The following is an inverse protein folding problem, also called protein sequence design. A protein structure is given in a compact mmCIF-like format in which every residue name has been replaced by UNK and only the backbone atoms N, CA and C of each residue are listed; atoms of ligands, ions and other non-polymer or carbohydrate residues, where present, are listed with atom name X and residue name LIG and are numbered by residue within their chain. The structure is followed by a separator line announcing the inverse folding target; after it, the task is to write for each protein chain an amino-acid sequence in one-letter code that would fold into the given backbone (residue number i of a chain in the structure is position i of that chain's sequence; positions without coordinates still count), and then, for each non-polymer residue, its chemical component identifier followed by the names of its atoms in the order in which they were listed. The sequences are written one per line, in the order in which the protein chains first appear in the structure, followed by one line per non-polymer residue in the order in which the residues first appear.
data_IF_070242827774
#
_entry.id   IF_070242827774
#
_cell.length_a   1.000
_cell.length_b   1.000
_cell.length_c   1.000
_cell.angle_alpha   90.00
_cell.angle_beta   90.00
_cell.angle_gamma   90.00
#
_symmetry.space_group_name_H-M   'P 1'
#
loop_
_entity.id
_entity.type
_entity.pdbx_description
1 polymer ?
#
# COMPACT_ATOMS: atom_id res chain seq x y z
N UNK A 1 -9.64 -12.73 33.66
CA UNK A 1 -10.77 -12.38 32.74
C UNK A 1 -11.36 -11.20 32.78
N UNK A 2 -10.73 -10.09 32.43
CA UNK A 2 -11.45 -9.04 32.10
C UNK A 2 -11.12 -8.01 30.72
N UNK A 3 -11.46 -8.69 29.69
CA UNK A 3 -11.04 -7.94 28.33
C UNK A 3 -12.71 -7.10 27.93
N UNK A 4 -12.42 -5.95 28.74
CA UNK A 4 -13.49 -4.96 28.21
C UNK A 4 -12.39 -3.64 27.39
N UNK A 5 -11.76 -3.63 26.97
CA UNK A 5 -11.28 -2.31 25.57
C UNK A 5 -12.07 -2.81 24.76
N UNK A 6 -13.96 -2.40 24.90
CA UNK A 6 -14.25 -1.52 23.61
C UNK A 6 -15.20 -0.06 23.92
N UNK A 7 -14.83 1.08 23.50
CA UNK A 7 -15.88 1.82 23.68
C UNK A 7 -15.95 2.63 22.62
N UNK A 8 -14.60 2.77 21.29
CA UNK A 8 -14.40 3.83 19.96
C UNK A 8 -13.62 3.17 19.09
N UNK A 9 -13.51 1.96 19.08
CA UNK A 9 -12.97 1.48 17.62
C UNK A 9 -14.62 0.71 16.57
N UNK A 10 -14.09 1.02 15.27
CA UNK A 10 -15.37 0.24 14.59
C UNK A 10 -15.02 -0.57 13.77
N UNK A 11 -15.23 -1.44 13.02
CA UNK A 11 -14.85 -2.29 12.17
C UNK A 11 -15.20 -1.96 10.80
N UNK A 12 -14.38 -2.03 9.48
CA UNK A 12 -14.75 -2.48 8.14
C UNK A 12 -14.66 -3.99 8.00
N UNK A 13 -16.04 -3.64 7.31
CA UNK A 13 -16.14 -5.43 6.36
C UNK A 13 -15.41 -5.36 5.19
N UNK A 14 -14.28 -6.29 5.47
CA UNK A 14 -13.78 -6.84 3.90
C UNK A 14 -14.03 -7.97 3.54
N UNK A 15 -13.88 -8.19 2.26
CA UNK A 15 -14.27 -9.92 1.97
C UNK A 15 -13.01 -11.17 2.34
N UNK A 16 -11.95 -10.21 2.48
CA UNK A 16 -10.77 -11.07 2.34
C UNK A 16 -10.72 -11.34 4.08
N UNK A 17 -10.54 -10.22 4.82
CA UNK A 17 -10.50 -10.70 6.51
C UNK A 17 -11.30 -10.67 7.05
N UNK A 18 -12.85 -10.67 6.61
CA UNK A 18 -14.23 -10.51 7.08
C UNK A 18 -14.61 -8.88 8.08
N UNK A 19 -13.45 -8.31 8.78
CA UNK A 19 -13.58 -7.35 9.73
C UNK A 19 -12.50 -6.95 10.01
N UNK A 20 -11.93 -5.64 9.72
CA UNK A 20 -10.95 -5.07 9.81
C UNK A 20 -10.93 -3.85 11.05
N UNK A 21 -10.42 -3.95 12.39
CA UNK A 21 -10.75 -3.37 13.47
C UNK A 21 -9.67 -1.88 13.10
N UNK A 22 -10.61 -0.79 13.55
CA UNK A 22 -9.87 0.60 13.43
C UNK A 22 -9.98 1.49 15.14
N UNK A 23 -9.04 1.95 14.99
CA UNK A 23 -9.95 3.00 16.24
C UNK A 23 -10.61 4.36 15.42
N UNK A 24 -11.81 4.63 16.00
CA UNK A 24 -13.25 5.30 15.06
C UNK A 24 -13.57 6.67 15.85
N UNK A 25 -13.20 6.62 17.08
CA UNK A 25 -14.18 7.91 17.63
C UNK A 25 -12.94 8.69 19.01
N UNK A 26 -12.48 9.74 18.48
CA UNK A 26 -11.44 10.34 19.56
C UNK A 26 -11.90 10.09 20.94
N UNK A 27 -10.96 9.98 21.82
CA UNK A 27 -11.16 9.61 23.11
C UNK A 27 -10.77 10.99 24.20
N UNK A 28 -9.60 11.18 23.25
CA UNK A 28 -9.14 12.79 23.96
C UNK A 28 -9.34 13.95 22.92
N UNK A 29 -9.58 15.20 23.30
CA UNK A 29 -9.89 16.36 22.69
C UNK A 29 -9.30 16.94 20.85
N UNK A 30 -7.89 16.47 21.27
CA UNK A 30 -6.70 16.30 20.23
C UNK A 30 -6.31 15.28 19.46
N UNK A 31 -7.16 14.22 20.00
CA UNK A 31 -6.53 13.06 19.19
C UNK A 31 -7.19 12.87 18.16
N UNK A 32 -6.48 12.26 16.86
CA UNK A 32 -6.94 11.53 15.74
C UNK A 32 -7.08 10.20 15.31
N UNK A 33 -7.99 9.86 14.77
CA UNK A 33 -7.58 8.34 15.13
C UNK A 33 -7.56 7.69 13.49
N UNK A 34 -7.71 6.61 13.28
CA UNK A 34 -7.48 5.86 11.93
C UNK A 34 -8.33 6.07 11.26
N UNK A 35 -9.83 6.08 12.18
CA UNK A 35 -11.07 6.89 10.81
C UNK A 35 -10.55 7.88 10.34
N UNK A 36 -10.34 8.27 10.79
CA UNK A 36 -9.66 10.26 10.22
C UNK A 36 -8.80 10.30 9.31
N UNK A 37 -7.86 9.24 9.27
CA UNK A 37 -6.47 8.90 8.40
C UNK A 37 -7.39 8.21 6.95
N UNK A 38 -8.01 7.32 7.23
CA UNK A 38 -9.18 6.61 6.14
C UNK A 38 -9.95 7.47 5.29
N UNK A 39 -10.57 8.24 5.95
CA UNK A 39 -11.51 8.90 5.93
C UNK A 39 -10.68 10.37 5.04
N UNK A 40 -9.69 10.93 5.12
CA UNK A 40 -8.43 11.78 4.52
C UNK A 40 -8.45 11.55 3.19
N UNK A 41 -8.89 12.96 2.36
CA UNK A 41 -8.56 13.25 0.72
C UNK A 41 -7.77 11.98 0.09
N UNK A 42 -6.86 12.10 0.15
CA UNK A 42 -5.70 11.30 -0.35
C UNK A 42 -5.51 9.65 -0.29
N UNK A 43 -6.24 9.05 1.00
CA UNK A 43 -6.66 8.09 1.40
C UNK A 43 -8.17 7.36 0.41
N UNK A 44 -9.04 8.77 0.25
CA UNK A 44 -10.26 8.19 -0.47
C UNK A 44 -10.17 8.55 -2.19
N UNK A 45 -8.80 9.40 -2.51
CA UNK A 45 -8.50 9.20 -3.49
C UNK A 45 -8.32 7.80 -4.65
N UNK A 46 -7.85 7.01 -3.55
CA UNK A 46 -7.89 5.63 -3.69
C UNK A 46 -8.61 4.85 -3.85
N UNK A 47 -10.19 5.00 -4.01
CA UNK A 47 -10.80 4.51 -4.33
C UNK A 47 -11.67 4.74 -5.61
N UNK A 48 -11.26 5.93 -6.63
CA UNK A 48 -10.63 5.36 -8.06
C UNK A 48 -9.63 5.46 -8.88
N UNK A 49 -8.58 3.83 -7.87
CA UNK A 49 -7.68 3.98 -8.78
C UNK A 49 -7.09 2.39 -8.60
N UNK A 50 -7.49 1.70 -9.66
CA UNK A 50 -7.94 0.41 -9.68
C UNK A 50 -6.14 -0.29 -8.94
N UNK A 51 -6.08 -1.66 -8.65
CA UNK A 51 -5.84 -2.43 -8.39
C UNK A 51 -4.44 -2.75 -9.02
N UNK A 52 -5.37 -3.50 -10.36
CA UNK A 52 -4.98 -4.29 -11.16
C UNK A 52 -4.17 -3.83 -12.55
N UNK A 53 -4.21 -2.49 -12.39
CA UNK A 53 -3.73 -1.60 -14.03
C UNK A 53 -4.88 -2.00 -15.26
N UNK A 54 -4.39 -2.64 -16.03
CA UNK A 54 -5.16 -2.68 -17.33
C UNK A 54 -6.10 -4.23 -17.28
N UNK A 55 -5.17 -5.11 -16.26
CA UNK A 55 -5.96 -6.49 -16.16
C UNK A 55 -6.97 -6.59 -15.74
N UNK A 56 -7.83 -5.61 -15.11
CA UNK A 56 -9.34 -5.82 -14.75
C UNK A 56 -10.02 -5.93 -16.27
N UNK A 57 -9.23 -5.29 -17.35
CA UNK A 57 -9.93 -5.33 -18.68
C UNK A 57 -10.35 -7.07 -19.27
N UNK A 58 -9.35 -7.87 -18.33
CA UNK A 58 -9.53 -9.51 -19.31
C UNK A 58 -10.20 -10.10 -17.84
N UNK A 59 -9.82 -9.84 -16.40
CA UNK A 59 -10.72 -10.03 -15.45
C UNK A 59 -12.14 -8.85 -15.01
N UNK A 60 -13.10 -9.18 -15.42
CA UNK A 60 -14.36 -8.25 -15.05
C UNK A 60 -14.77 -8.20 -13.27
N UNK A 61 -14.69 -9.07 -13.13
CA UNK A 61 -14.56 -8.73 -11.16
C UNK A 61 -13.33 -8.25 -10.81
N UNK A 62 -12.13 -8.05 -11.43
CA UNK A 62 -10.55 -7.63 -11.18
C UNK A 62 -11.29 -5.68 -10.72
N UNK A 63 -12.57 -5.09 -10.41
CA UNK A 63 -12.44 -4.01 -10.24
C UNK A 63 -12.24 -2.94 -8.70
N UNK A 64 -11.56 -3.98 -7.49
CA UNK A 64 -11.23 -3.23 -6.39
C UNK A 64 -9.74 -2.48 -6.75
N UNK A 65 -9.94 -1.80 -5.90
CA UNK A 65 -9.41 -0.83 -5.62
C UNK A 65 -7.94 -0.52 -5.19
N UNK A 66 -7.04 0.62 -5.03
CA UNK A 66 -6.14 0.42 -3.85
C UNK A 66 -6.10 0.85 -2.43
N UNK A 67 -7.15 1.49 -2.89
CA UNK A 67 -8.05 1.59 -1.03
C UNK A 67 -8.43 0.33 -0.19
N UNK A 68 -8.89 -0.77 -1.50
CA UNK A 68 -8.82 -1.63 -0.25
C UNK A 68 -7.82 -2.63 0.28
N UNK A 69 -7.18 -2.72 -0.55
CA UNK A 69 -5.62 -3.33 -0.64
C UNK A 69 -5.03 -2.40 0.38
N UNK A 70 -4.58 -0.86 0.34
CA UNK A 70 -4.40 -0.61 1.79
C UNK A 70 -4.77 -0.62 2.91
N UNK A 71 -6.10 -0.82 2.82
CA UNK A 71 -6.67 -0.83 4.38
C UNK A 71 -6.36 -2.97 4.66
N UNK A 72 -6.73 -3.73 3.41
CA UNK A 72 -6.18 -5.08 3.90
C UNK A 72 -4.62 -4.75 4.12
N UNK A 73 -3.74 -4.00 3.32
CA UNK A 73 -2.25 -4.30 4.06
C UNK A 73 -1.77 -3.41 5.79
N UNK A 74 -2.96 -2.55 5.71
CA UNK A 74 -2.92 -2.12 7.03
C UNK A 74 -3.59 -3.08 7.68
N UNK A 75 -3.90 -3.95 8.10
CA UNK A 75 -4.86 -5.23 8.92
C UNK A 75 -3.49 -6.06 8.86
N UNK A 76 -3.11 -6.67 7.80
CA UNK A 76 -1.98 -8.02 7.58
C UNK A 76 -0.48 -7.43 8.49
N UNK A 77 -0.13 -5.91 8.37
CA UNK A 77 1.15 -5.19 8.92
C UNK A 77 0.81 -5.19 10.36
N UNK A 78 -0.66 -4.85 10.91
CA UNK A 78 -0.54 -5.27 12.18
C UNK A 78 -0.68 -6.72 13.04
N UNK A 79 -0.79 -7.65 12.26
CA UNK A 79 -0.71 -8.71 12.77
C UNK A 79 0.63 -9.33 12.29
N UNK A 80 1.16 -8.92 11.62
CA UNK A 80 2.62 -9.62 11.08
C UNK A 80 3.61 -8.79 12.33
N UNK A 81 3.25 -7.10 12.66
CA UNK A 81 4.20 -6.58 13.43
C UNK A 81 4.18 -7.11 15.14
N UNK A 82 2.95 -7.63 15.43
CA UNK A 82 2.56 -8.10 16.48
C UNK A 82 3.50 -8.98 17.02
N UNK A 83 3.21 -9.89 15.62
CA UNK A 83 3.65 -11.23 16.57
C UNK A 83 5.29 -11.19 16.30
N UNK A 84 6.15 -10.49 15.57
CA UNK A 84 7.52 -10.44 15.44
C UNK A 84 8.21 -9.55 16.96
N UNK A 85 7.21 -8.45 17.23
CA UNK A 85 7.34 -7.54 18.39
C UNK A 85 7.94 -8.56 19.62
N UNK A 86 7.75 -9.61 20.45
CA UNK A 86 8.15 -9.99 21.24
C UNK A 86 10.41 -10.78 20.77
N UNK A 87 10.17 -11.22 19.31
CA UNK A 87 11.65 -11.60 18.90
C UNK A 87 12.19 -10.19 18.59
N UNK A 88 11.56 -8.98 17.94
CA UNK A 88 12.02 -8.08 17.67
C UNK A 88 12.74 -7.06 18.94
N UNK A 89 11.58 -7.29 20.08
CA UNK A 89 11.85 -6.26 21.69
C UNK A 89 13.36 -7.36 22.10
N UNK A 90 13.52 -8.85 22.43
CA UNK A 90 14.72 -9.64 22.64
C UNK A 90 15.94 -8.96 21.46
N UNK A 91 15.57 -8.82 20.70
CA UNK A 91 16.82 -8.14 19.50
C UNK A 91 17.26 -6.73 19.45
N UNK A 92 16.60 -6.15 20.17
CA UNK A 92 16.78 -4.41 20.27
C UNK A 92 17.53 -4.16 21.55
N UNK A 93 16.90 -5.07 22.55
CA UNK A 93 17.68 -4.98 24.19
C UNK A 93 18.83 -5.67 24.10
N UNK A 94 19.61 -6.88 23.01
CA UNK A 94 20.79 -7.45 23.08
C UNK A 94 21.78 -6.02 22.62
N UNK A 95 21.32 -5.44 21.68
CA UNK A 95 21.74 -4.42 20.71
C UNK A 95 22.33 -2.99 21.84
N UNK A 96 21.71 -3.04 23.03
CA UNK A 96 21.09 -2.27 23.82
C UNK A 96 20.13 -0.66 23.64
N UNK A 97 19.05 -1.32 22.64
CA UNK A 97 18.18 -0.09 22.15
C UNK A 97 16.93 -0.50 22.99
N UNK A 98 16.60 0.47 23.30
CA UNK A 98 15.10 0.33 24.22
C UNK A 98 14.01 0.45 23.00
N UNK A 99 12.74 -0.38 23.10
CA UNK A 99 12.34 -0.48 22.24
C UNK A 99 10.86 0.28 22.38
N UNK A 100 10.32 0.73 21.46
CA UNK A 100 8.68 1.59 21.95
C UNK A 100 7.61 -0.04 22.36
N UNK A 101 6.56 0.97 23.06
CA UNK A 101 5.90 -0.34 23.24
C UNK A 101 4.96 -1.01 22.12
N UNK A 102 4.13 -2.23 21.65
CA UNK A 102 3.61 -3.17 21.30
C UNK A 102 3.20 -2.33 20.33
N UNK A 103 1.96 -1.64 20.93
CA UNK A 103 0.75 -1.00 20.24
C UNK A 103 1.67 0.03 19.49
N UNK A 104 2.62 1.22 19.86
CA UNK A 104 3.19 2.21 19.22
C UNK A 104 3.56 1.67 17.73
N UNK A 105 4.78 0.51 17.90
CA UNK A 105 5.55 -0.05 16.69
C UNK A 105 4.34 -0.86 15.81
N UNK A 106 3.08 -1.82 16.38
CA UNK A 106 2.07 -2.04 15.41
C UNK A 106 1.17 -0.56 14.89
N UNK A 107 1.23 0.14 15.54
CA UNK A 107 0.46 1.52 14.64
C UNK A 107 1.46 2.16 13.44
N UNK A 108 2.41 1.98 14.23
CA UNK A 108 3.76 2.85 13.03
C UNK A 108 3.63 1.71 11.60
N UNK A 109 3.73 0.25 11.89
CA UNK A 109 3.37 -0.51 10.60
C UNK A 109 1.90 -0.72 10.60
N UNK A 110 0.57 -0.06 10.94
CA UNK A 110 -0.32 0.02 10.43
C UNK A 110 -0.39 1.32 9.32
N UNK A 111 -0.20 2.36 9.83
CA UNK A 111 0.24 3.77 9.00
C UNK A 111 0.76 3.20 7.93
N UNK A 112 2.39 2.50 8.18
CA UNK A 112 2.91 2.34 7.21
C UNK A 112 2.25 1.13 6.20
N UNK A 113 1.41 0.69 5.77
CA UNK A 113 0.73 -0.15 5.40
C UNK A 113 -0.71 0.47 4.69
N UNK A 114 -1.46 1.51 5.49
CA UNK A 114 -2.36 2.14 4.97
C UNK A 114 -1.68 2.95 3.71
N UNK A 115 -0.44 3.78 4.27
CA UNK A 115 -0.34 4.51 2.83
C UNK A 115 0.99 4.23 2.01
N UNK A 116 1.53 3.04 2.36
CA UNK A 116 2.21 2.76 1.02
C UNK A 116 1.97 3.10 -0.13
N UNK A 117 0.64 3.12 -0.47
CA UNK A 117 0.48 3.17 -1.73
C UNK A 117 -0.45 4.44 -2.63
N UNK A 118 0.32 5.92 -1.24
CA UNK A 118 -1.09 6.51 -1.40
C UNK A 118 -0.08 7.32 -2.76
N UNK A 119 0.69 6.98 -2.80
CA UNK A 119 1.46 7.59 -4.07
C UNK A 119 0.93 7.53 -5.11
N UNK A 120 0.47 6.59 -5.48
CA UNK A 120 0.09 5.43 -6.65
C UNK A 120 -1.02 6.76 -7.97
N UNK A 121 -0.71 6.82 -8.92
CA UNK A 121 -1.48 7.25 -9.67
C UNK A 121 -2.46 6.10 -10.62
N UNK A 122 -3.35 6.95 -12.03
CA UNK A 122 -4.02 5.83 -12.83
C UNK A 122 -3.26 5.46 -13.27
N UNK A 123 -3.15 3.78 -13.87
CA UNK A 123 -2.29 3.20 -14.53
C UNK A 123 -1.04 2.27 -13.32
N UNK A 124 -0.87 2.91 -11.96
CA UNK A 124 -0.39 2.31 -11.09
C UNK A 124 1.29 2.47 -11.41
N UNK A 125 1.87 1.47 -11.44
CA UNK A 125 3.53 1.42 -11.80
C UNK A 125 3.78 1.59 -13.35
N UNK A 126 2.74 1.35 -14.35
CA UNK A 126 2.67 2.03 -15.49
C UNK A 126 3.17 2.95 -15.86
N UNK A 127 2.40 4.25 -14.75
CA UNK A 127 2.34 5.55 -14.65
C UNK A 127 4.31 6.07 -13.98
N UNK A 128 4.18 5.00 -13.19
CA UNK A 128 6.09 4.82 -12.54
C UNK A 128 6.52 5.05 -13.62
N UNK A 129 6.43 3.74 -14.62
CA UNK A 129 7.81 3.66 -15.66
C UNK A 129 7.58 4.41 -16.85
N UNK A 130 6.51 4.66 -17.38
CA UNK A 130 6.66 5.53 -18.65
C UNK A 130 6.74 7.28 -18.34
N UNK A 131 6.72 7.71 -17.48
CA UNK A 131 6.43 9.25 -17.09
C UNK A 131 6.84 9.36 -15.75
N UNK A 132 6.73 8.76 -14.35
CA UNK A 132 7.42 9.09 -13.15
C UNK A 132 9.09 9.24 -13.17
N UNK A 133 9.41 7.79 -14.00
CA UNK A 133 10.85 7.74 -13.66
C UNK A 133 11.66 7.86 -14.45
N UNK A 134 11.66 8.24 -16.32
CA UNK A 134 11.89 8.97 -17.27
C UNK A 134 11.94 10.53 -17.19
N UNK A 135 10.86 11.22 -16.97
CA UNK A 135 10.58 12.41 -16.90
C UNK A 135 11.15 13.22 -15.64
N UNK A 136 10.76 13.15 -14.10
CA UNK A 136 10.84 13.50 -13.29
C UNK A 136 11.96 12.44 -12.26
N UNK A 137 12.47 10.81 -12.59
CA UNK A 137 13.25 10.39 -11.74
C UNK A 137 12.38 10.14 -10.03
N UNK A 138 11.31 10.49 -9.98
CA UNK A 138 10.81 9.56 -9.43
C UNK A 138 9.92 8.40 -9.25
N UNK A 139 8.92 8.35 -8.30
CA UNK A 139 8.15 6.97 -8.23
C UNK A 139 7.12 6.79 -7.04
N UNK A 140 6.06 6.02 -7.46
CA UNK A 140 5.10 6.29 -6.47
C UNK A 140 5.12 6.15 -4.80
N UNK A 141 6.67 5.78 -4.43
CA UNK A 141 6.93 5.44 -2.96
C UNK A 141 7.27 6.85 -2.58
N UNK A 142 8.44 7.58 -3.39
CA UNK A 142 8.73 8.87 -3.16
C UNK A 142 7.54 9.65 -3.09
N UNK A 143 6.43 9.75 -3.69
CA UNK A 143 5.17 10.43 -3.74
C UNK A 143 4.34 9.89 -2.43
N UNK A 144 4.48 9.12 -2.38
CA UNK A 144 4.21 8.30 -1.15
C UNK A 144 4.71 9.18 0.54
N UNK A 145 5.72 9.05 0.40
CA UNK A 145 6.47 9.91 1.25
C UNK A 145 6.33 11.24 1.50
N UNK A 146 6.46 12.05 0.81
CA UNK A 146 6.27 13.50 0.34
C UNK A 146 4.56 13.62 0.86
N UNK A 147 3.88 13.01 0.28
CA UNK A 147 2.15 12.96 0.91
C UNK A 147 1.95 12.72 2.25
N UNK A 148 2.57 12.26 2.55
CA UNK A 148 2.97 11.69 4.59
C UNK A 148 3.21 13.16 5.29
N UNK A 149 4.59 13.61 4.67
CA UNK A 149 5.33 14.02 5.26
C UNK A 149 4.71 15.72 5.39
N UNK A 150 3.94 15.96 4.11
CA UNK A 150 3.27 17.67 4.13
C UNK A 150 1.88 17.11 4.31
N UNK A 151 0.84 16.31 3.75
CA UNK A 151 -0.24 16.24 4.56
C UNK A 151 -0.77 15.67 5.70
N UNK A 152 0.00 14.84 6.06
CA UNK A 152 -0.81 13.66 7.29
C UNK A 152 0.41 14.17 8.79
N UNK A 153 1.69 14.61 8.13
CA UNK A 153 2.64 14.82 9.89
C UNK A 153 1.85 14.84 10.75
N UNK A 154 0.90 16.28 10.99
CA UNK A 154 0.13 16.65 12.48
C UNK A 154 -0.45 15.51 12.84
N UNK A 155 -1.55 14.69 11.49
CA UNK A 155 -2.57 14.17 11.98
C UNK A 155 -1.89 12.39 12.61
N UNK A 156 -0.74 12.74 11.98
CA UNK A 156 0.00 10.66 12.42
C UNK A 156 0.28 11.19 13.91
N UNK A 157 1.25 12.20 14.10
CA UNK A 157 1.56 12.85 15.24
C UNK A 157 0.61 12.95 16.67
N UNK A 158 -0.93 13.31 16.06
CA UNK A 158 -2.16 12.95 17.16
C UNK A 158 -2.56 11.98 17.39
N UNK A 159 -2.21 10.85 16.86
CA UNK A 159 -2.55 9.48 17.11
C UNK A 159 -1.72 9.20 19.02
N UNK A 160 -2.67 8.46 19.48
CA UNK A 160 -1.63 7.57 20.84
C UNK A 160 -2.52 6.49 20.91
N UNK A 161 -3.03 5.63 20.46
CA UNK A 161 -3.11 4.25 20.50
C UNK A 161 -3.64 3.58 19.01
N UNK A 162 -3.30 2.16 18.98
CA UNK A 162 -3.71 1.39 18.05
C UNK A 162 -5.28 0.44 18.48
N UNK A 163 -5.78 -0.18 18.09
CA UNK A 163 -6.92 -0.97 17.92
C UNK A 163 -6.82 -1.95 19.32
N UNK A 164 -5.82 -2.16 19.43
CA UNK A 164 -5.35 -3.46 20.76
C UNK A 164 -4.92 -2.48 21.90
N UNK A 165 -4.50 -1.08 21.88
CA UNK A 165 -3.77 -0.52 23.35
C UNK A 165 -3.45 0.98 23.08
N UNK A 166 -3.20 1.65 23.76
CA UNK A 166 -2.58 3.04 24.18
C UNK A 166 -1.05 2.65 24.14
N UNK A 167 -0.72 3.95 23.59
CA UNK A 167 0.94 3.92 23.78
C UNK A 167 1.40 4.46 25.00
N UNK A 168 2.47 4.55 25.54
CA UNK A 168 3.53 4.85 26.55
C UNK A 168 3.12 6.23 26.76
N UNK A 169 2.85 7.09 27.84
CA UNK A 169 2.95 8.12 28.30
C UNK A 169 3.71 9.51 27.33
N UNK A 170 4.85 8.81 26.88
CA UNK A 170 5.56 9.87 26.62
C UNK A 170 6.05 9.43 24.34
N UNK A 171 5.42 8.59 24.23
CA UNK A 171 5.35 7.62 23.08
C UNK A 171 4.90 9.24 21.72
N UNK A 172 5.51 9.17 21.06
CA UNK A 172 4.81 9.96 19.74
C UNK A 172 5.08 9.42 18.26
N UNK A 173 4.24 9.09 17.64
CA UNK A 173 4.63 8.39 16.17
C UNK A 173 5.39 9.90 15.21
N UNK A 174 6.46 9.31 14.72
CA UNK A 174 7.47 9.98 14.21
C UNK A 174 6.97 9.62 12.65
N UNK A 175 7.02 10.58 11.76
CA UNK A 175 6.80 10.16 10.04
C UNK A 175 7.78 9.77 9.36
N UNK A 176 8.83 9.85 9.90
CA UNK A 176 10.36 9.40 9.41
C UNK A 176 10.28 7.89 9.53
N UNK A 177 10.03 7.69 10.25
CA UNK A 177 9.88 5.72 10.92
C UNK A 177 8.76 5.31 10.08
N UNK A 178 7.56 5.90 9.85
CA UNK A 178 6.23 5.74 8.74
C UNK A 178 7.03 5.25 7.24
N UNK A 179 7.61 6.70 6.72
CA UNK A 179 8.52 6.68 5.16
C UNK A 179 9.61 5.72 5.06
N UNK A 180 10.31 5.42 6.25
CA UNK A 180 11.51 4.91 6.00
C UNK A 180 11.14 3.02 5.93
N UNK A 181 9.80 2.69 6.31
CA UNK A 181 9.40 1.32 6.26
C UNK A 181 8.68 1.34 4.56
N UNK A 182 8.46 2.40 3.58
CA UNK A 182 7.78 2.58 2.74
C UNK A 182 8.76 2.12 1.38
N UNK A 183 9.78 2.24 1.63
CA UNK A 183 10.87 1.70 0.63
C UNK A 183 12.34 1.51 1.14
N UNK A 184 13.11 1.04 -0.12
CA UNK A 184 14.60 0.63 0.38
C UNK A 184 15.19 1.72 0.33
N UNK A 185 16.11 1.96 1.12
CA UNK A 185 16.99 2.92 1.09
C UNK A 185 17.22 2.81 -0.16
N UNK A 186 18.11 4.16 -1.21
CA UNK A 186 19.00 4.37 -1.85
C UNK A 186 20.70 4.83 -1.61
N UNK A 187 21.12 3.82 -3.29
CA UNK A 187 22.49 3.72 -2.26
C UNK A 187 23.38 5.04 -1.83
N UNK A 188 23.63 5.29 -0.62
CA UNK A 188 24.00 6.72 0.02
C UNK A 188 22.92 6.99 0.63
N UNK A 189 21.87 6.59 0.82
CA UNK A 189 20.63 7.53 1.71
C UNK A 189 20.79 6.57 3.24
N UNK A 190 20.71 8.07 4.05
CA UNK A 190 20.44 7.63 5.51
C UNK A 190 19.70 6.86 5.99
N UNK A 191 20.49 5.59 6.65
CA UNK A 191 19.55 4.61 7.23
C UNK A 191 19.28 5.19 8.66
N UNK A 192 17.69 4.81 8.87
CA UNK A 192 17.17 5.04 10.07
C UNK A 192 18.39 4.58 11.47
N UNK A 193 18.54 5.51 12.35
CA UNK A 193 19.23 4.95 13.73
C UNK A 193 18.87 3.53 14.23
N UNK A 194 17.46 4.07 14.45
CA UNK A 194 16.60 3.07 15.42
C UNK A 194 16.15 1.78 14.63
N UNK A 195 16.94 0.42 15.22
CA UNK A 195 17.02 -0.65 14.84
C UNK A 195 16.08 -1.44 14.49
N UNK A 196 14.89 -1.06 15.65
CA UNK A 196 13.32 -1.86 15.12
C UNK A 196 12.73 -1.20 13.88
N UNK A 197 12.71 -0.07 13.84
CA UNK A 197 12.32 0.68 12.34
C UNK A 197 13.05 -0.66 10.88
N UNK A 198 14.43 -0.69 11.11
CA UNK A 198 15.22 -1.26 9.83
C UNK A 198 14.87 -2.70 10.36
N UNK A 199 14.23 -3.23 11.03
CA UNK A 199 14.04 -4.57 11.47
C UNK A 199 12.19 -4.91 10.49
N UNK A 200 12.05 -4.15 11.23
CA UNK A 200 10.33 -3.92 10.83
C UNK A 200 9.95 -3.48 9.01
N UNK A 201 11.29 -3.28 8.46
CA UNK A 201 11.16 -3.16 6.60
C UNK A 201 10.26 -4.21 6.35
N UNK A 202 10.77 -5.58 6.90
CA UNK A 202 10.44 -6.99 6.30
C UNK A 202 9.17 -6.81 5.57
N UNK A 203 8.21 -6.37 6.65
CA UNK A 203 7.00 -5.84 6.43
C UNK A 203 6.07 -5.32 5.25
N UNK A 204 7.13 -4.26 4.29
CA UNK A 204 6.96 -4.33 3.32
C UNK A 204 7.97 -4.76 2.19
N UNK A 205 9.28 -4.92 2.20
CA UNK A 205 10.05 -5.52 1.78
C UNK A 205 10.58 -6.67 1.86
N UNK A 206 10.20 -7.49 1.75
CA UNK A 206 10.58 -8.96 2.24
C UNK A 206 9.69 -10.41 1.05
N UNK A 207 9.98 -11.49 1.27
CA UNK A 207 9.73 -12.21 0.17
C UNK A 207 8.15 -12.91 0.50
N UNK A 208 7.64 -12.29 1.47
CA UNK A 208 6.39 -12.69 1.84
C UNK A 208 5.60 -11.44 2.60
N UNK A 209 5.60 -10.44 2.65
CA UNK A 209 5.26 -9.07 3.08
C UNK A 209 4.11 -9.33 3.41
N UNK A 210 3.63 -7.89 3.85
CA UNK A 210 2.24 -7.79 4.47
C UNK A 210 1.02 -7.29 3.23
N UNK A 211 1.90 -6.19 2.09
CA UNK A 211 1.64 -6.30 0.85
C UNK A 211 1.59 -6.83 -0.53
N UNK A 212 2.66 -8.26 -0.13
CA UNK A 212 2.10 -9.43 -0.97
C UNK A 212 1.37 -10.57 -0.55
N UNK A 213 1.36 -10.50 1.10
CA UNK A 213 0.35 -10.98 1.34
C UNK A 213 -1.34 -10.78 0.88
N UNK A 214 -2.04 -9.43 1.09
CA UNK A 214 -2.56 -9.03 0.59
C UNK A 214 -3.26 -8.89 -0.63
N UNK A 215 -2.08 -8.92 -1.21
CA UNK A 215 -2.74 -8.82 -3.00
C UNK A 215 -2.92 -9.78 -3.80
N UNK A 216 -1.86 -11.13 -2.76
CA UNK A 216 -2.31 -12.34 -3.64
C UNK A 216 -3.79 -12.49 -3.46
N UNK A 217 -4.21 -12.68 -2.22
CA UNK A 217 -5.46 -13.09 -1.77
C UNK A 217 -6.40 -12.35 -2.46
N UNK A 218 -6.42 -11.13 -2.46
CA UNK A 218 -7.52 -10.04 -2.77
C UNK A 218 -7.33 -10.21 -4.26
N UNK A 219 -6.61 -10.09 -4.98
CA UNK A 219 -6.77 -10.47 -6.69
C UNK A 219 -6.69 -11.90 -7.01
N UNK A 220 -6.57 -12.92 -6.56
CA UNK A 220 -6.94 -13.83 -6.96
C UNK A 220 -8.98 -13.97 -6.57
N UNK A 221 -9.26 -13.65 -4.96
CA UNK A 221 -10.52 -13.12 -5.02
C UNK A 221 -11.25 -12.68 -6.33
N UNK A 222 -10.94 -11.36 -6.16
CA UNK A 222 -11.66 -10.72 -7.94
C UNK A 222 -11.65 -10.93 -8.29
N UNK A 223 -10.23 -11.30 -9.28
CA UNK A 223 -10.46 -12.10 -10.52
C UNK A 223 -11.22 -13.44 -10.75
N UNK A 224 -11.47 -14.03 -9.22
CA UNK A 224 -12.37 -15.29 -9.14
C UNK A 224 -11.53 -16.39 -9.64
N UNK A 225 -9.99 -16.51 -9.48
CA UNK A 225 -9.46 -17.61 -9.08
C UNK A 225 -8.69 -18.36 -8.21
N UNK A 226 -9.72 -18.30 -7.35
CA UNK A 226 -9.65 -18.59 -5.90
C UNK A 226 -8.14 -19.95 -5.43
N UNK A 227 -7.82 -20.52 -6.61
CA UNK A 227 -6.89 -22.19 -6.90
C UNK A 227 -5.34 -21.48 -7.07
N UNK A 228 -5.61 -20.08 -7.26
CA UNK A 228 -4.45 -19.47 -7.68
C UNK A 228 -3.45 -18.56 -6.52
N UNK A 229 -4.20 -17.98 -5.75
CA UNK A 229 -3.83 -17.06 -4.23
C UNK A 229 -4.41 -17.86 -3.07
N UNK A 230 -4.07 -18.86 -3.40
CA UNK A 230 -4.08 -20.05 -2.05
C UNK A 230 -3.13 -20.05 -1.06
N UNK A 231 -2.85 -19.12 -0.13
CA UNK A 231 -1.61 -18.60 0.78
C UNK A 231 -2.04 -18.85 2.23
N UNK A 232 -1.62 -19.77 3.04
CA UNK A 232 -1.47 -19.92 4.63
C UNK A 232 -0.38 -18.72 5.07
N UNK A 233 -1.20 -17.29 5.02
CA UNK A 233 -0.94 -15.96 5.65
C UNK A 233 -0.13 -15.89 7.44
N UNK A 234 -1.31 -16.76 7.69
CA UNK A 234 -1.58 -16.99 9.21
C UNK A 234 -0.34 -17.68 9.81
N UNK A 235 -0.35 -18.70 9.05
CA UNK A 235 0.78 -20.11 9.43
C UNK A 235 2.11 -19.42 9.19
N UNK A 236 2.72 -18.75 7.68
CA UNK A 236 3.38 -17.67 7.75
C UNK A 236 3.66 -16.80 8.70
N UNK A 237 3.13 -16.11 8.94
CA UNK A 237 3.10 -14.46 10.32
C UNK A 237 3.17 -15.64 11.53
N UNK A 238 2.52 -16.45 12.30
CA UNK A 238 2.73 -17.06 13.17
C UNK A 238 3.70 -17.82 13.69
N UNK A 239 4.60 -18.32 12.53
CA UNK A 239 6.01 -18.80 12.98
C UNK A 239 7.53 -18.28 12.38
N UNK A 240 7.18 -16.79 12.37
CA UNK A 240 8.19 -16.05 11.54
C UNK A 240 8.37 -15.49 13.06
N UNK A 241 9.83 -14.53 12.94
CA UNK A 241 10.01 -14.23 13.83
C UNK A 241 12.04 -13.41 13.85
N UNK A 242 12.40 -12.03 14.63
CA UNK A 242 13.07 -11.72 13.83
C UNK A 242 14.45 -11.98 15.05
N UNK A 243 15.90 -12.33 14.17
CA UNK A 243 17.12 -12.54 15.36
C UNK A 243 18.07 -11.83 14.96
N UNK A 244 19.02 -11.82 15.19
CA UNK A 244 20.81 -11.09 15.01
C UNK A 244 20.93 -11.01 13.00
N UNK A 245 19.74 -11.80 12.11
CA UNK A 245 20.82 -12.06 10.81
C UNK A 245 19.05 -11.40 10.52
N UNK A 246 17.97 -10.87 10.51
CA UNK A 246 16.61 -9.90 10.59
C UNK A 246 15.56 -11.40 10.40
N UNK A 247 14.82 -11.19 9.59
CA UNK A 247 13.41 -11.89 9.47
C UNK A 247 13.93 -13.52 9.15
N UNK A 248 13.41 -14.59 10.31
CA UNK A 248 13.47 -15.51 10.19
C UNK A 248 12.07 -16.27 9.69
N UNK A 249 12.08 -17.99 9.17
CA UNK A 249 10.76 -18.81 9.81
C UNK A 249 11.29 -19.93 9.84
N UNK A 250 10.67 -20.53 11.26
CA UNK A 250 10.10 -22.00 11.29
C UNK A 250 10.60 -22.84 10.41
N UNK A 251 11.16 -23.91 10.51
CA UNK A 251 11.25 -25.23 9.56
C UNK A 251 9.85 -25.87 9.32
N UNK A 252 8.99 -25.84 10.61
CA UNK A 252 7.50 -26.55 10.46
C UNK A 252 6.37 -25.80 9.24
N UNK A 253 6.96 -24.43 8.67
CA UNK A 253 6.26 -23.22 8.18
C UNK A 253 6.63 -23.51 6.26
N UNK A 254 7.71 -24.78 6.12
CA UNK A 254 8.26 -24.68 4.92
C UNK A 254 7.48 -24.70 3.46
N UNK A 255 6.75 -25.77 4.54
CA UNK A 255 5.35 -26.19 3.17
C UNK A 255 4.89 -25.18 2.65
N UNK A 256 4.19 -24.45 3.76
CA UNK A 256 3.85 -23.19 3.49
C UNK A 256 4.52 -21.95 2.95
N UNK A 257 5.47 -21.36 2.67
CA UNK A 257 6.18 -20.88 2.39
C UNK A 257 5.91 -21.79 0.84
N UNK A 258 6.59 -22.78 0.37
CA UNK A 258 6.46 -23.31 -0.69
C UNK A 258 5.36 -22.95 -1.57
N UNK A 259 4.24 -23.15 -0.89
CA UNK A 259 3.04 -22.45 -1.38
C UNK A 259 2.54 -21.46 -1.85
N UNK A 260 3.20 -20.04 -0.89
CA UNK A 260 2.96 -18.96 -0.54
C UNK A 260 3.91 -18.58 -2.18
N UNK A 261 5.56 -19.28 -2.64
CA UNK A 261 5.81 -18.99 -3.41
C UNK A 261 5.21 -19.67 -4.82
N UNK A 262 4.93 -20.54 -4.78
CA UNK A 262 4.02 -21.26 -5.94
C UNK A 262 2.52 -20.48 -6.40
N UNK A 263 2.03 -20.13 -5.78
CA UNK A 263 0.92 -19.01 -5.44
C UNK A 263 1.36 -18.04 -6.48
N UNK A 264 2.09 -17.21 -5.72
CA UNK A 264 2.94 -16.08 -6.42
C UNK A 264 3.35 -16.41 -7.72
N UNK A 265 4.03 -17.33 -8.53
CA UNK A 265 4.50 -17.80 -9.44
C UNK A 265 3.05 -17.85 -10.28
N UNK A 266 2.06 -18.59 -9.72
CA UNK A 266 0.88 -19.09 -10.40
C UNK A 266 -0.19 -17.50 -11.00
N UNK A 267 -0.03 -16.73 -9.83
CA UNK A 267 -0.68 -15.54 -10.13
C UNK A 267 -0.27 -14.52 -10.89
N UNK A 268 0.94 -14.49 -11.01
CA UNK A 268 2.40 -13.63 -12.08
C UNK A 268 1.82 -14.27 -13.48
N UNK A 269 1.88 -15.50 -13.71
CA UNK A 269 1.63 -16.05 -14.80
C UNK A 269 0.57 -15.91 -15.61
N UNK A 270 -0.58 -16.50 -14.75
CA UNK A 270 -1.68 -16.10 -15.00
C UNK A 270 -2.68 -15.14 -15.34
N UNK A 271 -2.44 -14.19 -14.02
CA UNK A 271 -2.95 -13.10 -13.55
C UNK A 271 -2.62 -11.74 -14.81
N UNK A 272 -1.24 -11.62 -13.96
CA UNK A 272 -0.92 -10.26 -13.76
C UNK A 272 0.40 -10.43 -15.41
N UNK A 273 0.60 -11.48 -15.96
CA UNK A 273 1.22 -11.04 -17.18
C UNK A 273 0.31 -12.18 -18.48
N UNK A 274 -1.28 -12.07 -17.83
CA UNK A 274 -1.92 -12.46 -18.84
C UNK A 274 -1.73 -11.71 -20.52
N UNK A 275 -1.77 -12.53 -21.53
CA UNK A 275 -1.81 -11.84 -22.40
C UNK A 275 -1.76 -11.24 -23.38
N UNK A 276 -3.67 -10.57 -23.01
CA UNK A 276 -4.46 -10.24 -23.11
C UNK A 276 -4.36 -8.47 -22.66
N UNK A 277 -4.08 -8.56 -21.46
CA UNK A 277 -3.79 -7.64 -20.11
C UNK A 277 -2.71 -7.05 -20.64
N UNK A 278 -1.28 -7.46 -20.94
CA UNK A 278 0.09 -7.03 -21.43
C UNK A 278 -0.22 -6.42 -23.00
N UNK A 279 -1.26 -7.11 -23.79
CA UNK A 279 -1.28 -5.97 -25.19
C UNK A 279 -1.84 -5.02 -24.83
N UNK A 280 -2.86 -4.66 -23.56
CA UNK A 280 -3.16 -3.63 -23.82
C UNK A 280 -3.08 -2.65 -22.92
N UNK A 281 -1.59 -3.37 -22.19
CA UNK A 281 -0.36 -2.31 -21.67
C UNK A 281 0.55 -1.90 -22.61
N UNK A 282 0.60 -2.51 -23.21
CA UNK A 282 1.25 -2.08 -24.49
C UNK A 282 0.60 -0.57 -25.30
N UNK A 283 -0.73 -1.15 -26.17
CA UNK A 283 -1.12 -0.15 -26.55
C UNK A 283 -0.76 1.36 -25.91
N UNK A 284 -0.91 1.00 -24.17
CA UNK A 284 -1.40 2.26 -23.47
C UNK A 284 0.12 3.04 -23.04
N UNK A 285 1.25 2.40 -23.15
CA UNK A 285 1.94 2.63 -22.81
C UNK A 285 2.78 3.36 -24.10
N UNK A 286 2.84 3.36 -25.52
CA UNK A 286 2.67 4.24 -26.76
C UNK A 286 2.28 5.45 -26.72
N UNK A 287 0.90 5.90 -25.55
CA UNK A 287 0.12 7.01 -25.85
C UNK A 287 0.18 7.85 -24.34
N UNK A 288 0.81 6.85 -23.65
CA UNK A 288 0.64 7.42 -22.30
C UNK A 288 1.52 8.39 -21.48
N UNK A 289 2.31 8.51 -22.70
CA UNK A 289 3.68 9.54 -21.97
C UNK A 289 2.75 11.09 -22.24
N UNK A 290 2.53 10.95 -24.06
CA UNK A 290 2.26 11.97 -24.41
C UNK A 290 0.68 12.37 -23.53
N UNK A 291 -0.42 11.25 -23.18
CA UNK A 291 -1.66 11.55 -22.62
C UNK A 291 -1.22 12.31 -21.22
N UNK A 292 -0.62 12.26 -20.69
CA UNK A 292 0.02 12.90 -19.65
C UNK A 292 0.59 13.95 -19.90
N UNK A 293 1.66 14.27 -20.72
CA UNK A 293 1.93 15.89 -21.16
C UNK A 293 0.77 16.61 -21.49
N UNK A 294 0.14 16.15 -22.47
CA UNK A 294 -0.92 16.88 -23.24
C UNK A 294 -2.24 17.11 -22.09
N UNK A 295 -2.32 16.91 -20.88
CA UNK A 295 -2.95 17.23 -19.82
C UNK A 295 -2.10 17.90 -19.15
N UNK A 296 -1.29 18.24 -18.91
CA UNK A 296 -0.13 19.15 -18.67
C UNK A 296 0.36 18.52 -17.26
N UNK A 297 0.35 17.12 -17.11
CA UNK A 297 1.17 16.80 -16.15
C UNK A 297 2.59 17.24 -15.57
N UNK A 298 2.67 17.80 -14.21
CA UNK A 298 3.64 18.22 -13.60
C UNK A 298 4.25 17.32 -12.90
N UNK A 299 5.78 17.75 -12.55
CA UNK A 299 5.96 16.49 -10.82
C UNK A 299 5.48 16.50 -9.85
N UNK A 300 4.97 15.48 -9.87
CA UNK A 300 4.31 15.17 -7.81
C UNK A 300 4.94 16.05 -6.90
N UNK A 301 6.12 16.06 -6.80
CA UNK A 301 7.08 16.66 -5.86
C UNK A 301 7.42 17.54 -5.30
N UNK A 302 6.57 18.46 -6.76
CA UNK A 302 6.50 19.95 -6.56
C UNK A 302 5.35 20.60 -7.01
N UNK A 303 4.20 19.84 -7.20
CA UNK A 303 3.00 20.09 -7.21
C UNK A 303 1.69 18.95 -6.94
N UNK A 304 1.73 18.66 -5.43
CA UNK A 304 0.93 17.65 -4.82
C UNK A 304 -0.47 17.87 -5.08
N UNK A 305 -0.92 19.14 -5.64
CA UNK A 305 -2.52 19.53 -5.86
C UNK A 305 -2.93 19.45 -7.15
N UNK A 306 -2.02 19.22 -8.08
CA UNK A 306 -2.22 19.35 -9.55
C UNK A 306 -2.23 17.51 -9.26
N UNK A 307 -1.32 16.75 -8.58
CA UNK A 307 -1.52 15.45 -8.75
C UNK A 307 -2.87 14.76 -8.35
N UNK A 308 -2.90 15.15 -7.17
CA UNK A 308 -4.45 14.79 -6.40
C UNK A 308 -5.85 14.31 -7.07
N UNK A 309 -5.93 15.47 -8.28
CA UNK A 309 -7.19 15.46 -9.23
C UNK A 309 -6.75 14.18 -9.73
N UNK A 310 -5.77 13.51 -9.50
CA UNK A 310 -5.40 12.45 -11.12
C UNK A 310 -5.86 10.87 -10.52
N UNK A 311 -6.77 10.16 -10.59
CA UNK A 311 -7.38 9.22 -10.91
C UNK A 311 -7.89 8.39 -12.30
N UNK A 312 -8.28 7.24 -11.74
CA UNK A 312 -8.73 6.50 -13.98
C UNK A 312 -10.11 7.18 -13.88
N UNK A 313 -10.99 7.68 -13.35
CA UNK A 313 -12.11 8.03 -13.51
C UNK A 313 -12.06 9.70 -14.37
N UNK A 314 -10.86 10.63 -14.11
CA UNK A 314 -10.52 11.68 -14.26
C UNK A 314 -9.87 11.50 -15.77
N UNK A 315 -9.05 10.54 -15.63
CA UNK A 315 -8.28 10.49 -16.89
C UNK A 315 -9.03 9.64 -18.29
N UNK A 316 -9.97 8.28 -17.63
CA UNK A 316 -10.98 8.50 -18.70
C UNK A 316 -12.00 9.24 -19.36
N UNK A 317 -12.52 10.17 -18.73
CA UNK A 317 -13.20 11.48 -18.47
C UNK A 317 -12.65 12.09 -19.74
N UNK A 318 -11.83 12.81 -19.33
CA UNK A 318 -10.44 13.50 -19.85
C UNK A 318 -10.14 12.79 -21.32
N UNK A 319 -9.79 11.53 -21.53
CA UNK A 319 -9.58 11.24 -22.85
C UNK A 319 -11.26 10.93 -23.81
N UNK A 320 -12.31 10.59 -23.29
CA UNK A 320 -13.78 10.77 -24.03
C UNK A 320 -13.68 12.03 -24.37
N UNK A 321 -13.73 13.06 -23.54
CA UNK A 321 -13.79 14.28 -24.17
C UNK A 321 -12.67 14.76 -25.09
N UNK A 322 -11.50 14.51 -25.48
CA UNK A 322 -10.61 14.58 -26.52
C UNK A 322 -11.14 14.40 -27.43
N UNK A 323 -11.84 13.18 -27.95
CA UNK A 323 -12.29 12.70 -29.69
C UNK A 323 -12.89 13.47 -30.16
N UNK A 324 -13.78 14.83 -29.76
CA UNK A 324 -14.19 15.84 -29.80
C UNK A 324 -13.24 17.26 -30.04
N UNK A 325 -11.88 17.36 -29.38
CA UNK A 325 -11.03 18.38 -29.13
C UNK A 325 -10.44 18.84 -30.50
N UNK A 326 -10.57 20.44 -30.50
CA UNK A 326 -10.00 21.53 -31.60
C UNK A 326 -8.67 20.61 -31.89
N UNK A 327 -7.86 20.62 -30.91
CA UNK A 327 -6.36 20.11 -31.29
C UNK A 327 -6.91 18.64 -32.04
N UNK A 328 -6.04 18.46 -32.93
CA UNK A 328 -5.82 17.37 -33.66
C UNK A 328 -4.92 16.42 -32.81
N UNK A 329 -3.47 16.38 -32.12
CA UNK A 329 -3.08 15.46 -31.28
C UNK A 329 -3.89 15.09 -30.19
N UNK A 330 -4.67 16.08 -29.25
CA UNK A 330 -5.82 15.55 -28.39
C UNK A 330 -7.06 14.26 -29.32
N UNK A 331 -7.01 14.60 -30.06
CA UNK A 331 -8.67 13.93 -30.92
C UNK A 331 -7.85 12.62 -31.73
N UNK A 332 -6.70 12.78 -31.92
CA UNK A 332 -6.39 11.68 -32.68
C UNK A 332 -5.68 10.21 -31.22
N UNK A 333 -5.63 10.85 -30.17
CA UNK A 333 -5.12 10.04 -28.53
C UNK A 333 -5.91 10.15 -28.24
N UNK A 334 -7.22 10.52 -28.20
CA UNK A 334 -8.71 10.30 -27.57
C UNK A 334 -9.12 9.37 -28.19
N UNK A 335 -9.19 9.26 -29.51
CA UNK A 335 -9.57 8.18 -30.18
C UNK A 335 -9.15 6.73 -29.89
N UNK A 336 -8.19 7.15 -29.74
CA UNK A 336 -6.91 5.56 -29.21
C UNK A 336 -8.00 5.41 -27.81
N UNK A 337 -7.62 6.11 -27.04
CA UNK A 337 -8.46 6.04 -25.79
C UNK A 337 -9.72 5.08 -25.78
N UNK A 338 -10.99 5.68 -26.55
CA UNK A 338 -12.16 5.23 -26.66
C UNK A 338 -12.22 4.03 -27.51
N UNK A 339 -11.19 3.76 -28.46
CA UNK A 339 -10.95 2.30 -28.63
C UNK A 339 -10.85 1.23 -27.72
N UNK A 340 -9.90 1.45 -27.01
CA UNK A 340 -9.32 0.79 -26.00
C UNK A 340 -10.55 0.94 -24.71
N UNK A 341 -11.12 1.52 -24.67
CA UNK A 341 -12.16 1.76 -23.77
C UNK A 341 -13.80 1.00 -23.83
N UNK A 342 -14.01 1.40 -25.14
CA UNK A 342 -15.15 0.18 -26.03
C UNK A 342 -14.90 -0.18 -26.43
#
# INVERSE_FOLDING_TARGET
MITYFRPYNSKIADPIYKYIEITSKPIKEKEVTERDLINSPWMQRLTRIHQLQSTWWVYPGGEHSRFQHSLGVMYMASEFARQLYPSLSKVCKKYGEDIPSEEFVVETARLAGLFHDVGHGPYGHLLDFVVLKPTYNTNHEKISQKIIREKYKENIEKIIRSPKGYFRKDEKLDVEDICILLRRPESGEVESEKRWVKELRCLFSGLYSADIMDYLQRDSYYCGTPELGLIDAKRLIADSFIDENGLNLHIDSASSLKQFITSRIQMYDRVYWHKRGRACDLQIIDILADTYKLMGFKNPEKDLDNYYNLNDWYLFTTMLNWVESKDDKKREIGKIWRDLIN
#
